data_IF_788180585046
#
_entry.id   IF_788180585046
#
_cell.length_a   1.000
_cell.length_b   1.000
_cell.length_c   1.000
_cell.angle_alpha   90.00
_cell.angle_beta   90.00
_cell.angle_gamma   90.00
#
_symmetry.space_group_name_H-M   'P 1'
#
loop_
_entity.id
_entity.type
_entity.pdbx_description
1 polymer ?
#
# COMPACT_ATOMS: atom_id res chain seq x y z
N UNK A 1 3.32 -9.56 -39.73
CA UNK A 1 4.66 -8.37 -39.74
C UNK A 1 5.90 -9.04 -38.96
N UNK A 2 5.90 -9.18 -37.86
CA UNK A 2 7.26 -9.71 -37.42
C UNK A 2 7.47 -11.47 -38.04
N UNK A 3 6.21 -12.09 -38.03
CA UNK A 3 6.15 -13.19 -38.94
C UNK A 3 5.94 -13.24 -40.31
N UNK A 4 6.30 -12.31 -40.80
CA UNK A 4 6.02 -12.23 -42.65
C UNK A 4 7.30 -11.93 -43.43
N UNK A 5 8.41 -11.94 -42.67
CA UNK A 5 9.61 -10.66 -43.06
C UNK A 5 9.28 -9.49 -44.28
N UNK A 6 8.68 -8.61 -43.57
CA UNK A 6 8.44 -7.32 -43.66
C UNK A 6 10.05 -6.99 -43.83
N UNK A 7 10.28 -5.68 -44.47
CA UNK A 7 11.64 -4.57 -44.49
C UNK A 7 11.73 -3.95 -43.31
N UNK A 8 12.76 -4.45 -42.75
CA UNK A 8 13.30 -3.54 -40.92
C UNK A 8 12.73 -1.74 -40.96
N UNK A 9 12.78 -1.27 -42.02
CA UNK A 9 12.48 -0.05 -41.97
C UNK A 9 10.91 0.09 -41.90
N UNK A 10 10.16 -0.55 -42.48
CA UNK A 10 8.92 -0.60 -41.92
C UNK A 10 8.51 -1.14 -40.92
N UNK A 11 9.14 -1.60 -40.29
CA UNK A 11 9.00 -2.24 -38.45
C UNK A 11 9.18 -1.36 -38.13
N UNK A 12 10.51 -0.58 -38.24
CA UNK A 12 10.87 0.71 -37.41
C UNK A 12 10.04 1.74 -37.43
N UNK A 13 9.53 1.89 -38.82
CA UNK A 13 8.24 2.89 -38.70
C UNK A 13 7.16 3.08 -38.05
N UNK A 14 6.50 1.54 -38.14
CA UNK A 14 5.17 0.78 -37.75
C UNK A 14 5.72 1.37 -36.10
N UNK A 15 6.92 0.56 -35.50
CA UNK A 15 7.37 0.60 -33.90
C UNK A 15 6.92 2.16 -33.74
N UNK A 16 7.43 3.39 -34.47
CA UNK A 16 7.71 4.66 -34.20
C UNK A 16 5.83 4.89 -33.99
N UNK A 17 5.55 4.85 -34.93
CA UNK A 17 4.36 5.41 -34.80
C UNK A 17 3.26 4.92 -33.44
N UNK A 18 3.60 3.15 -33.10
CA UNK A 18 3.04 2.70 -31.88
C UNK A 18 3.45 3.35 -30.99
N UNK A 19 4.70 4.45 -31.31
CA UNK A 19 5.37 4.62 -29.55
C UNK A 19 4.64 6.02 -29.28
N UNK A 20 4.05 6.38 -30.84
CA UNK A 20 3.59 7.99 -30.59
C UNK A 20 2.30 7.72 -30.19
N UNK A 21 1.18 6.84 -30.56
CA UNK A 21 0.22 6.05 -29.96
C UNK A 21 0.41 5.94 -28.60
N UNK A 22 0.73 5.19 -28.38
CA UNK A 22 1.47 4.91 -26.90
C UNK A 22 1.46 6.17 -26.11
N UNK A 23 2.32 6.75 -26.27
CA UNK A 23 1.98 8.14 -25.60
C UNK A 23 1.25 9.38 -25.50
N UNK A 24 0.33 8.95 -26.65
CA UNK A 24 -0.94 9.96 -26.63
C UNK A 24 -1.88 9.23 -26.09
N UNK A 25 -2.15 7.43 -25.95
CA UNK A 25 -2.72 7.08 -25.16
C UNK A 25 -2.23 7.55 -23.60
N UNK A 26 -1.03 7.53 -22.93
CA UNK A 26 -0.65 7.44 -21.78
C UNK A 26 -1.23 8.76 -21.60
N UNK A 27 -1.06 9.81 -22.22
CA UNK A 27 -1.74 11.40 -22.01
C UNK A 27 -3.07 11.57 -21.82
N UNK A 28 -3.77 10.71 -22.94
CA UNK A 28 -5.31 10.54 -22.17
C UNK A 28 -5.90 9.71 -21.22
N UNK A 29 -5.00 8.77 -20.76
CA UNK A 29 -5.03 7.63 -19.70
C UNK A 29 -4.91 8.76 -18.31
N UNK A 30 -4.39 9.69 -18.44
CA UNK A 30 -3.49 10.31 -17.30
C UNK A 30 -4.86 12.13 -17.30
N UNK A 31 -5.32 11.77 -18.57
CA UNK A 31 -6.32 12.72 -18.47
C UNK A 31 -7.31 12.50 -18.54
N UNK A 32 -7.77 11.64 -18.47
CA UNK A 32 -9.25 10.54 -17.90
C UNK A 32 -8.75 9.84 -16.62
N UNK A 33 -8.10 10.33 -15.79
CA UNK A 33 -7.48 9.97 -14.42
C UNK A 33 -8.54 10.59 -13.78
N UNK A 34 -9.80 10.11 -12.98
CA UNK A 34 -10.44 11.04 -12.25
C UNK A 34 -9.38 12.28 -11.39
N UNK A 35 -9.61 13.37 -12.06
CA UNK A 35 -9.17 14.32 -11.09
C UNK A 35 -9.27 14.24 -9.60
N UNK A 36 -8.62 13.89 -8.82
CA UNK A 36 -8.41 13.40 -7.43
C UNK A 36 -9.62 14.60 -6.31
N UNK A 37 -10.91 14.21 -6.83
CA UNK A 37 -12.08 15.03 -5.97
C UNK A 37 -12.70 13.66 -5.43
N UNK A 38 -12.87 14.46 -4.12
CA UNK A 38 -13.98 14.38 -3.17
C UNK A 38 -14.07 14.21 -1.64
N UNK A 39 -13.06 13.47 -1.05
CA UNK A 39 -12.89 13.28 0.19
C UNK A 39 -11.94 14.75 1.10
N UNK A 40 -12.47 15.07 1.18
CA UNK A 40 -11.86 15.98 2.47
C UNK A 40 -11.45 15.62 3.79
N UNK A 41 -10.27 15.25 3.84
CA UNK A 41 -9.55 14.21 4.61
C UNK A 41 -9.66 14.61 6.26
N UNK A 42 -9.31 15.65 6.20
CA UNK A 42 -8.96 16.45 7.37
C UNK A 42 -10.27 16.39 8.29
N UNK A 43 -10.88 17.08 7.41
CA UNK A 43 -12.72 16.54 8.06
C UNK A 43 -13.25 15.25 8.46
N UNK A 44 -12.84 14.42 7.67
CA UNK A 44 -13.06 13.05 8.08
C UNK A 44 -12.22 12.28 8.88
N UNK A 45 -10.66 12.66 9.31
CA UNK A 45 -10.02 12.41 10.65
C UNK A 45 -10.20 12.78 11.48
N UNK A 46 -11.00 14.26 12.01
CA UNK A 46 -11.54 14.82 12.73
C UNK A 46 -12.72 14.42 13.01
N UNK A 47 -13.59 13.91 12.17
CA UNK A 47 -14.65 12.95 12.33
C UNK A 47 -14.60 11.70 13.10
N UNK A 48 -13.69 10.60 12.77
CA UNK A 48 -13.34 9.85 13.18
C UNK A 48 -12.51 9.89 14.59
N UNK A 49 -11.98 10.64 14.63
CA UNK A 49 -10.96 10.87 16.27
C UNK A 49 -12.33 11.34 17.14
N UNK A 50 -13.28 12.26 16.69
CA UNK A 50 -14.41 12.83 17.55
C UNK A 50 -15.23 11.91 18.06
N UNK A 51 -15.69 10.82 17.05
CA UNK A 51 -16.57 9.40 17.43
C UNK A 51 -15.79 8.31 17.54
N UNK A 52 -14.39 8.59 18.10
CA UNK A 52 -13.79 7.72 18.56
C UNK A 52 -13.58 6.16 17.98
N UNK A 53 -13.29 6.46 16.53
CA UNK A 53 -13.19 5.29 15.47
C UNK A 53 -11.99 4.44 16.11
N UNK A 54 -10.91 5.63 15.95
CA UNK A 54 -9.41 5.36 16.14
C UNK A 54 -8.85 6.73 16.91
N UNK A 55 -7.85 6.55 17.68
CA UNK A 55 -7.07 7.18 17.85
C UNK A 55 -5.35 7.03 18.18
N UNK A 56 -4.65 8.01 18.21
CA UNK A 56 -2.84 7.50 18.76
C UNK A 56 -2.44 7.04 20.24
N UNK A 57 -2.32 5.87 20.03
CA UNK A 57 -1.80 5.12 21.09
C UNK A 57 -0.75 5.70 22.09
N UNK A 58 -1.52 5.47 23.17
CA UNK A 58 -0.71 6.43 24.44
C UNK A 58 -0.49 8.24 23.92
N UNK A 59 -2.22 8.35 23.78
CA UNK A 59 -1.92 10.16 23.78
C UNK A 59 -2.05 10.54 24.46
N UNK A 60 -2.23 10.15 25.60
CA UNK A 60 -2.18 11.41 27.14
C UNK A 60 -0.62 11.19 27.84
N UNK A 61 0.39 10.38 27.30
CA UNK A 61 1.66 10.33 26.80
C UNK A 61 2.26 11.08 26.31
N UNK A 62 1.78 11.71 25.15
CA UNK A 62 2.33 11.93 23.91
C UNK A 62 2.70 11.53 22.68
N UNK A 63 1.77 9.89 22.52
CA UNK A 63 1.52 8.88 21.55
C UNK A 63 2.45 8.27 20.71
N UNK A 64 2.73 7.35 20.66
CA UNK A 64 3.42 6.64 19.49
C UNK A 64 3.26 6.40 18.04
N UNK A 65 4.36 7.25 17.58
CA UNK A 65 3.87 7.62 15.91
C UNK A 65 3.65 5.88 15.23
N UNK A 66 2.72 5.16 14.44
CA UNK A 66 2.51 4.18 13.65
C UNK A 66 1.95 3.56 14.73
N UNK A 67 1.11 3.68 15.94
CA UNK A 67 0.64 2.78 17.09
C UNK A 67 -0.79 3.30 17.28
N UNK A 68 -2.01 3.00 17.13
CA UNK A 68 -3.29 3.23 17.19
C UNK A 68 -4.22 2.56 18.09
N UNK A 69 -5.06 3.12 18.85
CA UNK A 69 -6.04 1.78 19.35
C UNK A 69 -7.38 1.92 18.68
N UNK A 70 -8.28 1.21 18.90
CA UNK A 70 -9.85 1.62 18.61
C UNK A 70 -11.07 1.60 19.06
N UNK A 71 -11.27 2.31 19.11
CA UNK A 71 -12.92 2.76 19.87
C UNK A 71 -13.83 2.02 19.79
N UNK A 72 -14.62 1.87 20.19
CA UNK A 72 -16.08 1.16 20.10
C UNK A 72 -16.49 1.25 18.52
N UNK A 73 -16.50 1.90 18.12
CA UNK A 73 -17.62 2.23 16.87
C UNK A 73 -15.99 1.25 15.87
N UNK A 74 -15.02 1.67 15.63
CA UNK A 74 -13.79 0.94 15.02
C UNK A 74 -13.74 -0.34 15.36
N UNK A 75 -13.50 -1.02 16.65
CA UNK A 75 -13.31 -2.19 16.98
C UNK A 75 -14.46 -3.42 16.04
N UNK A 76 -16.47 -2.43 16.30
CA UNK A 76 -17.77 -2.82 15.87
C UNK A 76 -17.10 -3.37 14.06
N UNK A 77 -17.02 -1.91 13.50
CA UNK A 77 -16.75 -2.44 12.08
C UNK A 77 -15.36 -3.25 11.52
N UNK A 78 -14.57 -3.15 12.41
CA UNK A 78 -13.29 -4.31 12.09
C UNK A 78 -14.09 -5.38 12.21
N UNK A 79 -14.97 -5.65 13.33
CA UNK A 79 -15.01 -7.19 13.32
C UNK A 79 -15.78 -7.56 12.39
N UNK A 80 -17.23 -6.65 11.70
CA UNK A 80 -17.74 -6.96 10.69
C UNK A 80 -17.12 -7.35 9.34
N UNK A 81 -16.22 -6.61 8.89
CA UNK A 81 -15.10 -6.48 7.89
C UNK A 81 -14.33 -8.16 8.07
N UNK A 82 -13.92 -8.35 9.06
CA UNK A 82 -13.41 -9.66 9.27
C UNK A 82 -14.03 -10.76 9.36
N UNK A 83 -15.51 -10.98 9.97
CA UNK A 83 -16.89 -11.48 9.35
C UNK A 83 -16.97 -11.21 8.06
N UNK A 84 -17.30 -10.55 7.59
CA UNK A 84 -17.61 -10.65 6.09
C UNK A 84 -16.55 -11.63 5.42
N UNK A 85 -15.23 -11.24 5.60
CA UNK A 85 -14.07 -11.48 4.67
C UNK A 85 -13.59 -13.07 4.99
N UNK A 86 -13.92 -13.28 6.46
CA UNK A 86 -14.26 -14.89 6.96
C UNK A 86 -15.50 -15.81 6.22
N UNK A 87 -16.66 -15.26 6.03
CA UNK A 87 -17.66 -15.63 4.83
C UNK A 87 -17.13 -15.84 3.76
N UNK A 88 -16.85 -14.73 2.80
CA UNK A 88 -16.15 -14.74 1.28
C UNK A 88 -15.31 -15.78 1.28
N UNK A 89 -14.00 -15.73 2.02
CA UNK A 89 -13.00 -17.00 1.93
C UNK A 89 -12.91 -18.03 2.45
N UNK A 90 -13.32 -17.83 4.02
CA UNK A 90 -13.12 -19.13 4.38
C UNK A 90 -14.13 -20.18 4.47
N UNK A 91 -15.82 -19.55 4.25
CA UNK A 91 -16.60 -20.73 4.45
C UNK A 91 -16.85 -20.91 2.84
N UNK A 92 -16.68 -20.19 2.00
CA UNK A 92 -17.11 -20.61 0.28
C UNK A 92 -16.53 -21.17 -0.42
N UNK A 93 -15.00 -20.85 0.11
CA UNK A 93 -14.03 -21.99 -0.62
C UNK A 93 -12.98 -23.03 0.44
N UNK A 94 -14.22 -22.80 1.53
CA UNK A 94 -13.78 -23.88 2.75
C UNK A 94 -12.07 -24.02 3.16
N UNK A 95 -11.45 -23.10 3.12
CA UNK A 95 -10.31 -22.46 3.37
C UNK A 95 -9.79 -23.13 5.24
N UNK A 96 -8.73 -23.94 5.36
CA UNK A 96 -8.41 -24.41 7.04
C UNK A 96 -8.05 -23.23 7.66
N UNK A 97 -8.90 -22.67 8.11
CA UNK A 97 -8.47 -21.25 9.23
C UNK A 97 -7.13 -22.24 10.63
N UNK A 98 -6.26 -21.64 10.82
CA UNK A 98 -5.05 -21.84 11.88
C UNK A 98 -4.89 -20.29 12.48
N UNK A 99 -4.40 -20.66 14.08
CA UNK A 99 -4.27 -19.28 14.68
C UNK A 99 -2.66 -19.77 15.62
N UNK A 100 -1.49 -19.25 14.89
CA UNK A 100 -0.09 -18.51 15.25
C UNK A 100 0.67 -17.73 16.17
N UNK A 101 1.25 -18.49 17.07
CA UNK A 101 2.22 -17.40 17.85
C UNK A 101 2.72 -16.46 17.35
N UNK A 102 2.35 -15.00 17.68
CA UNK A 102 3.25 -13.64 16.96
C UNK A 102 5.13 -13.87 17.40
N UNK A 103 5.40 -14.27 18.52
CA UNK A 103 6.92 -14.39 18.98
C UNK A 103 7.30 -15.54 18.07
N UNK A 104 8.09 -15.52 17.36
CA UNK A 104 8.72 -15.75 16.17
C UNK A 104 10.18 -16.30 16.81
N UNK A 105 10.90 -17.54 16.77
CA UNK A 105 12.21 -17.35 16.66
C UNK A 105 12.91 -17.35 15.95
N UNK A 106 14.11 -16.72 15.49
CA UNK A 106 15.57 -16.08 14.80
C UNK A 106 15.32 -16.88 13.55
N UNK A 107 15.71 -18.52 13.96
CA UNK A 107 15.77 -19.13 12.90
C UNK A 107 15.02 -19.63 11.66
N UNK A 108 13.98 -19.32 11.74
CA UNK A 108 12.88 -19.29 11.30
C UNK A 108 12.74 -18.20 10.28
N UNK A 109 12.51 -16.86 11.18
CA UNK A 109 12.85 -15.42 10.27
C UNK A 109 14.16 -15.43 9.25
N UNK A 110 15.27 -16.34 9.87
CA UNK A 110 16.40 -16.14 8.51
C UNK A 110 15.92 -17.45 7.53
N UNK A 111 15.45 -18.21 7.65
CA UNK A 111 15.29 -19.16 6.73
C UNK A 111 14.32 -18.57 5.76
N UNK A 112 13.42 -18.09 6.18
CA UNK A 112 12.21 -17.40 5.48
C UNK A 112 13.10 -16.32 4.52
N UNK A 113 13.92 -15.52 4.92
CA UNK A 113 14.59 -14.74 4.21
C UNK A 113 14.49 -13.15 5.14
N UNK A 114 13.47 -12.87 5.76
CA UNK A 114 12.57 -11.48 6.45
C UNK A 114 14.04 -11.08 7.10
N UNK A 115 14.89 -11.92 7.72
CA UNK A 115 16.46 -11.03 8.47
C UNK A 115 17.70 -10.26 7.37
N UNK A 116 17.41 -10.92 6.10
CA UNK A 116 17.77 -10.39 4.98
C UNK A 116 17.58 -9.47 4.14
N UNK A 117 15.99 -9.52 4.08
CA UNK A 117 15.73 -8.55 3.19
C UNK A 117 14.45 -8.07 3.35
N UNK A 118 13.89 -7.83 4.54
CA UNK A 118 12.94 -6.89 4.75
C UNK A 118 13.47 -5.74 5.63
N UNK A 119 13.89 -4.62 4.66
CA UNK A 119 14.01 -3.67 5.27
C UNK A 119 14.49 -2.41 4.12
N UNK A 120 14.03 -1.34 4.49
CA UNK A 120 13.80 -0.73 3.57
C UNK A 120 15.48 0.67 3.70
N UNK A 121 15.41 1.57 2.94
CA UNK A 121 16.85 2.36 2.94
C UNK A 121 16.40 3.79 3.62
N UNK A 122 17.31 3.71 4.27
CA UNK A 122 16.94 4.75 5.63
C UNK A 122 18.11 6.11 5.36
N UNK A 123 17.66 7.27 4.99
CA UNK A 123 18.31 8.51 5.45
C UNK A 123 18.55 9.61 6.18
N UNK A 124 19.57 9.74 7.03
CA UNK A 124 19.44 10.58 8.52
C UNK A 124 20.26 11.60 8.66
N UNK A 125 19.53 12.81 8.52
CA UNK A 125 20.02 14.32 8.75
C UNK A 125 21.36 14.32 9.95
N UNK A 126 22.30 14.68 9.25
CA UNK A 126 23.61 15.04 9.77
C UNK A 126 23.41 15.72 11.36
N UNK A 127 22.59 16.77 11.46
CA UNK A 127 22.55 17.96 12.24
C UNK A 127 21.31 17.60 13.38
N UNK A 128 20.38 17.15 12.71
CA UNK A 128 19.13 16.82 13.91
C UNK A 128 18.92 15.68 13.85
N UNK A 129 19.52 14.32 13.11
CA UNK A 129 19.38 13.15 13.59
C UNK A 129 18.27 12.05 13.44
N UNK A 130 17.76 13.11 12.57
CA UNK A 130 16.07 12.28 12.13
C UNK A 130 16.38 11.57 10.55
N UNK A 131 15.66 10.66 11.11
CA UNK A 131 15.40 9.17 10.30
C UNK A 131 14.40 9.35 9.49
N UNK A 132 14.88 9.39 7.73
CA UNK A 132 13.84 9.18 7.10
C UNK A 132 13.83 7.97 6.12
N UNK A 133 12.83 7.08 5.19
CA UNK A 133 12.48 6.12 4.43
C UNK A 133 13.07 6.88 3.28
N UNK A 134 14.41 6.36 2.64
CA UNK A 134 14.57 7.24 1.34
C UNK A 134 14.10 7.77 0.47
N UNK A 135 13.15 6.41 -0.38
CA UNK A 135 12.12 6.11 -1.17
C UNK A 135 11.22 7.53 -1.05
N UNK A 136 10.87 7.54 0.20
CA UNK A 136 9.57 8.35 0.32
C UNK A 136 9.88 10.14 0.49
N UNK A 137 11.48 10.18 0.35
CA UNK A 137 12.09 11.67 0.26
C UNK A 137 12.64 11.78 -1.34
N UNK A 138 12.63 10.61 -2.02
CA UNK A 138 12.97 10.24 -3.69
C UNK A 138 12.37 10.02 -4.67
N UNK A 139 10.90 11.49 -4.70
CA UNK A 139 9.77 11.41 -5.44
C UNK A 139 10.30 11.66 -6.98
#
# INVERSE_FOLDING_TARGET
>A
MKQEGAPDVDITKAVAELKARKRTLEAKELALQPKDDIVDRTKMEDTLKRRFFYDQAFAIYGGVSGLYDFGPVGCALKNNILQAWRQHFIQEEQILEIDCTMLTPEPVLKTSGHVDKFADYMVKDVKNGECFRADHLLK
#
